data_IF_141992135360
#
_entry.id   IF_141992135360
#
_cell.length_a   1.000
_cell.length_b   1.000
_cell.length_c   1.000
_cell.angle_alpha   90.00
_cell.angle_beta   90.00
_cell.angle_gamma   90.00
#
_symmetry.space_group_name_H-M   'P 1'
#
loop_
_entity.id
_entity.type
_entity.pdbx_description
1 polymer ?
#
# COMPACT_ATOMS: atom_id res chain seq x y z
N UNK A 1 12.43 1.92 10.24
CA UNK A 1 10.74 2.29 9.57
C UNK A 1 11.07 3.57 9.07
N UNK A 2 11.78 4.63 9.94
CA UNK A 2 12.00 6.41 9.04
C UNK A 2 12.25 6.08 7.43
N UNK A 3 13.62 5.38 7.16
CA UNK A 3 13.78 5.54 5.81
C UNK A 3 12.74 4.77 5.24
N UNK A 4 11.85 4.11 5.25
CA UNK A 4 10.99 3.47 4.54
C UNK A 4 10.13 4.66 4.35
N UNK A 5 9.95 5.46 5.41
CA UNK A 5 8.47 6.49 5.33
C UNK A 5 9.25 7.93 4.23
N UNK A 6 10.42 7.98 4.54
CA UNK A 6 10.84 9.18 3.82
C UNK A 6 10.99 8.76 2.45
N UNK A 7 12.26 7.27 1.96
CA UNK A 7 12.45 6.86 0.67
C UNK A 7 11.26 6.73 -0.39
N UNK A 8 10.58 6.13 0.46
CA UNK A 8 9.33 5.05 -0.13
C UNK A 8 8.11 5.56 -0.38
N UNK A 9 7.45 5.86 0.79
CA UNK A 9 6.28 5.78 1.32
C UNK A 9 5.73 7.09 0.83
N UNK A 10 6.79 8.69 1.21
CA UNK A 10 6.61 9.76 1.06
C UNK A 10 6.30 9.86 -0.56
N UNK A 11 7.69 9.73 -1.37
CA UNK A 11 7.31 9.98 -2.56
C UNK A 11 6.68 8.99 -3.19
N UNK A 12 6.45 8.09 -3.00
CA UNK A 12 5.44 7.13 -3.81
C UNK A 12 4.03 7.20 -3.40
N UNK A 13 3.44 7.86 -2.43
CA UNK A 13 2.35 8.16 -1.69
C UNK A 13 2.21 9.48 -2.90
N UNK A 14 2.60 10.85 -2.68
CA UNK A 14 2.80 11.97 -3.76
C UNK A 14 2.34 11.42 -4.91
N UNK A 15 3.22 10.29 -5.47
CA UNK A 15 2.98 10.72 -7.49
C UNK A 15 1.50 9.47 -7.08
N UNK A 16 1.41 8.94 -5.95
CA UNK A 16 0.16 7.98 -6.65
C UNK A 16 -1.40 9.04 -6.58
N UNK A 17 -1.18 9.60 -5.38
CA UNK A 17 -2.29 10.87 -5.58
C UNK A 17 -2.19 11.85 -6.51
N UNK A 18 -0.90 12.64 -7.09
CA UNK A 18 -1.06 12.89 -8.19
C UNK A 18 -1.51 12.14 -9.33
N UNK A 19 -1.03 11.34 -9.40
CA UNK A 19 -1.87 10.21 -10.31
C UNK A 19 -3.44 10.00 -9.96
N UNK A 20 -4.15 9.68 -9.16
CA UNK A 20 -5.33 9.85 -9.00
C UNK A 20 -6.39 11.00 -9.12
N UNK A 21 -5.44 12.34 -9.02
CA UNK A 21 -5.92 13.47 -9.17
C UNK A 21 -5.55 13.81 -10.33
N UNK A 22 -5.17 13.37 -11.22
CA UNK A 22 -5.19 13.33 -12.89
C UNK A 22 -6.22 12.52 -13.54
N UNK A 23 -6.28 11.43 -13.13
CA UNK A 23 -7.53 10.51 -13.72
C UNK A 23 -8.81 10.68 -13.17
N UNK A 24 -8.75 11.41 -11.76
CA UNK A 24 -10.42 11.41 -11.27
C UNK A 24 -9.91 13.00 -10.95
N UNK A 25 -10.30 13.92 -11.06
CA UNK A 25 -9.96 15.41 -11.34
C UNK A 25 -10.93 15.84 -10.58
N UNK A 26 -12.23 15.13 -11.00
CA UNK A 26 -13.56 16.41 -10.31
C UNK A 26 -14.03 15.94 -9.28
N UNK A 27 -14.12 16.86 -8.06
CA UNK A 27 -14.43 16.15 -7.14
C UNK A 27 -16.01 16.21 -6.86
N UNK A 28 -16.36 14.87 -6.92
CA UNK A 28 -17.64 14.04 -6.86
C UNK A 28 -17.95 13.18 -6.12
N UNK A 29 -18.97 13.08 -5.42
CA UNK A 29 -18.98 11.93 -4.84
C UNK A 29 -18.32 10.25 -5.08
N UNK A 30 -18.60 10.28 -5.93
CA UNK A 30 -18.42 9.16 -7.49
C UNK A 30 -16.77 8.78 -7.36
N UNK A 31 -15.93 9.93 -7.65
CA UNK A 31 -14.82 9.83 -7.65
C UNK A 31 -14.04 9.73 -6.32
N UNK A 32 -14.79 10.50 -5.12
CA UNK A 32 -14.31 10.50 -4.18
C UNK A 32 -14.34 8.76 -3.25
N UNK A 33 -15.24 8.47 -3.33
CA UNK A 33 -15.40 6.56 -3.25
C UNK A 33 -14.59 6.08 -4.32
N UNK A 34 -14.49 6.42 -5.35
CA UNK A 34 -13.31 5.43 -6.20
C UNK A 34 -11.85 5.37 -5.16
N UNK A 35 -11.34 7.12 -5.71
CA UNK A 35 -10.23 6.87 -4.81
C UNK A 35 -9.91 6.64 -3.59
N UNK A 36 -11.13 6.05 -2.78
CA UNK A 36 -11.04 5.51 -1.16
C UNK A 36 -11.12 3.58 -1.73
N UNK A 37 -11.45 3.66 -2.65
CA UNK A 37 -11.49 1.78 -3.21
C UNK A 37 -10.42 1.97 -3.69
N UNK A 38 -9.71 2.71 -4.51
CA UNK A 38 -8.27 2.88 -4.81
C UNK A 38 -7.15 2.78 -4.02
N UNK A 39 -7.01 3.03 -3.30
CA UNK A 39 -6.44 3.20 -1.70
C UNK A 39 -6.62 2.19 -1.13
N UNK A 40 -7.49 1.46 -0.68
CA UNK A 40 -7.42 0.20 -0.14
C UNK A 40 -7.32 -0.74 -1.36
N UNK A 41 -7.68 -1.13 -2.57
CA UNK A 41 -7.23 -2.09 -3.10
C UNK A 41 -5.55 -2.43 -4.08
N UNK A 42 -5.33 -0.91 -4.11
CA UNK A 42 -4.15 -0.85 -5.01
C UNK A 42 -3.07 -0.49 -3.97
N UNK A 43 -3.03 0.78 -3.43
CA UNK A 43 -2.21 1.22 -2.26
C UNK A 43 -1.88 0.39 -1.13
N UNK A 44 -2.48 0.14 -0.65
CA UNK A 44 -2.54 -1.02 0.50
C UNK A 44 -1.51 -1.87 -0.01
N UNK A 45 -2.24 -3.03 -0.99
CA UNK A 45 -1.44 -4.38 -0.88
C UNK A 45 0.46 -3.67 -1.35
N UNK A 46 0.21 -2.57 -2.37
CA UNK A 46 1.86 -2.11 -2.58
C UNK A 46 2.55 -1.72 -1.16
N UNK A 47 1.61 -1.07 0.05
CA UNK A 47 2.41 -0.59 0.75
C UNK A 47 2.95 -1.91 1.75
N UNK A 48 2.29 -2.57 1.97
CA UNK A 48 2.50 -3.90 2.93
C UNK A 48 3.45 -4.59 1.77
N UNK A 49 3.33 -4.83 0.65
CA UNK A 49 4.03 -5.44 -0.20
C UNK A 49 5.69 -4.57 0.08
N UNK A 50 6.06 -3.97 -0.14
CA UNK A 50 7.22 -2.68 -0.19
C UNK A 50 7.57 -2.55 1.59
N UNK A 51 6.96 -2.60 2.02
CA UNK A 51 7.78 -2.65 4.09
C UNK A 51 7.47 -4.45 4.13
N UNK A 52 7.32 -5.38 3.86
CA UNK A 52 7.82 -6.64 3.99
C UNK A 52 9.18 -6.54 3.25
N UNK A 53 9.00 -5.86 2.02
CA UNK A 53 10.13 -6.55 1.66
C UNK A 53 11.48 -5.60 2.05
N UNK A 54 11.15 -4.03 2.50
CA UNK A 54 12.39 -3.44 2.41
C UNK A 54 12.55 -4.22 4.47
N UNK A 55 11.96 -4.90 4.44
CA UNK A 55 12.57 -5.48 6.45
C UNK A 55 13.15 -6.63 6.08
N UNK A 56 12.74 -7.18 5.42
CA UNK A 56 13.54 -8.40 4.72
C UNK A 56 14.33 -8.55 4.13
N UNK A 57 14.69 -6.91 3.21
CA UNK A 57 15.88 -6.70 2.69
C UNK A 57 17.17 -6.28 3.70
N UNK A 58 16.56 -5.51 4.94
CA UNK A 58 17.62 -5.53 5.71
C UNK A 58 17.45 -6.42 7.07
N UNK A 59 16.97 -7.69 6.65
CA UNK A 59 17.49 -9.33 7.49
C UNK A 59 18.12 -10.10 6.65
N UNK A 60 18.40 -9.65 5.29
CA UNK A 60 19.06 -10.70 4.63
C UNK A 60 18.52 -11.93 4.25
N UNK A 61 17.08 -12.27 4.17
CA UNK A 61 16.07 -13.13 4.01
C UNK A 61 15.09 -12.51 2.66
N UNK A 62 15.73 -12.17 2.03
CA UNK A 62 14.84 -12.25 0.51
C UNK A 62 14.29 -13.13 -0.21
N UNK A 63 15.10 -14.29 -0.27
CA UNK A 63 14.53 -15.46 -0.34
C UNK A 63 13.47 -15.90 0.20
N UNK A 64 13.20 -15.76 1.45
CA UNK A 64 12.25 -16.41 2.42
C UNK A 64 10.78 -15.37 1.97
N UNK A 65 10.90 -14.12 0.82
CA UNK A 65 10.19 -13.09 1.01
C UNK A 65 8.53 -14.03 0.70
N UNK A 66 9.03 -14.52 -0.63
CA UNK A 66 7.52 -14.86 -1.24
C UNK A 66 6.43 -15.97 -0.10
N UNK A 67 7.17 -16.83 0.32
CA UNK A 67 6.31 -17.83 1.81
C UNK A 67 6.01 -16.38 2.89
N UNK A 68 6.67 -15.83 3.24
CA UNK A 68 6.87 -14.17 3.89
C UNK A 68 4.88 -13.71 3.37
N UNK A 69 5.04 -13.38 1.91
CA UNK A 69 3.83 -12.78 1.26
C UNK A 69 2.71 -13.44 1.66
N UNK A 70 2.90 -15.00 1.39
CA UNK A 70 1.86 -15.43 1.22
C UNK A 70 0.99 -16.01 2.78
N UNK A 71 2.14 -16.17 3.64
CA UNK A 71 1.74 -16.46 5.33
C UNK A 71 1.37 -15.10 6.06
N UNK A 72 1.97 -13.71 5.98
CA UNK A 72 1.81 -12.93 6.59
C UNK A 72 1.45 -12.11 6.11
N UNK A 73 1.22 -11.39 4.89
CA UNK A 73 0.74 -10.40 4.26
C UNK A 73 -0.21 -10.13 3.42
N UNK A 74 -0.53 -11.52 3.21
CA UNK A 74 -2.19 -11.60 2.74
C UNK A 74 -3.15 -11.65 3.93
N UNK A 75 -2.70 -11.90 5.26
CA UNK A 75 -3.98 -11.56 6.01
C UNK A 75 -4.09 -10.68 6.36
N UNK A 76 -2.74 -9.63 6.74
CA UNK A 76 -2.31 -8.25 7.09
C UNK A 76 -3.10 -7.81 6.02
N UNK A 77 -3.48 -8.02 4.28
CA UNK A 77 -4.03 -7.41 3.82
C UNK A 77 -5.93 -7.61 4.39
N UNK A 78 -6.06 -8.59 4.41
CA UNK A 78 -7.67 -8.90 4.91
C UNK A 78 -8.08 -8.30 6.47
N UNK A 79 -7.10 -8.70 7.16
CA UNK A 79 -7.41 -7.83 8.61
C UNK A 79 -7.47 -6.09 8.53
N UNK A 80 -6.57 -5.62 7.20
CA UNK A 80 -6.72 -4.05 6.92
C UNK A 80 -7.83 -3.76 5.96
N UNK A 81 -8.40 -4.30 5.58
CA UNK A 81 -9.62 -4.32 4.92
C UNK A 81 -10.91 -4.37 5.77
N UNK A 82 -10.63 -5.36 6.63
CA UNK A 82 -12.28 -5.61 7.93
C UNK A 82 -11.39 -4.57 8.75
N UNK A 83 -10.51 -3.72 8.89
CA UNK A 83 -10.18 -2.52 10.20
C UNK A 83 -11.29 -1.26 9.81
N UNK A 84 -10.68 -0.77 8.11
CA UNK A 84 -11.72 0.14 7.20
C UNK A 84 -12.57 -0.02 6.15
N UNK A 85 -13.54 -1.28 6.87
CA UNK A 85 -14.82 -1.15 6.72
C UNK A 85 -15.71 -1.03 7.75
N UNK A 86 -16.49 -0.08 8.07
CA UNK A 86 -17.16 -0.19 9.69
C UNK A 86 -18.49 -1.35 9.75
#
# INVERSE_FOLDING_TARGET
MTSYGFLLYGPGSYAWYQCLDHFLPKPTVHNLMFKVLLNQIVLGPCVIGVVFAWNNLWQGRLSELPEKYRRDALPTLFYGFRFWIP
#
